data_IF_547074645862
#
_entry.id   IF_547074645862
#
_cell.length_a   1.000
_cell.length_b   1.000
_cell.length_c   1.000
_cell.angle_alpha   90.00
_cell.angle_beta   90.00
_cell.angle_gamma   90.00
#
_symmetry.space_group_name_H-M   'P 1'
#
loop_
_entity.id
_entity.type
_entity.pdbx_description
1 polymer ?
#
# COMPACT_ATOMS: atom_id res chain seq x y z
N UNK A 1 -2.65 11.29 9.23
CA UNK A 1 -2.52 10.02 9.21
C UNK A 1 -1.50 8.73 8.06
N UNK A 2 -0.74 8.78 8.63
CA UNK A 2 0.33 7.38 7.37
C UNK A 2 -0.57 6.19 6.74
N UNK A 3 -0.81 5.48 5.95
CA UNK A 3 -1.20 4.02 5.59
C UNK A 3 -0.72 3.09 6.84
N UNK A 4 0.68 2.89 6.79
CA UNK A 4 1.04 2.26 8.29
C UNK A 4 0.37 2.60 9.47
N UNK A 5 0.24 3.37 9.62
CA UNK A 5 -0.26 4.12 10.68
C UNK A 5 -1.88 3.43 11.10
N UNK A 6 -2.73 3.84 9.82
CA UNK A 6 -3.66 2.90 9.73
C UNK A 6 -3.77 1.65 10.67
N UNK A 7 -3.38 0.49 9.43
CA UNK A 7 -2.80 -1.09 9.78
C UNK A 7 -2.66 -1.31 11.28
N UNK A 8 -1.21 -0.51 11.62
CA UNK A 8 -1.31 -0.55 12.96
C UNK A 8 -2.20 -0.63 14.21
N UNK A 9 -2.98 0.65 14.25
CA UNK A 9 -4.69 0.60 14.79
C UNK A 9 -5.22 0.02 14.60
N UNK A 10 -5.91 -0.49 13.53
CA UNK A 10 -7.00 -1.41 13.06
C UNK A 10 -6.86 -2.84 13.76
N UNK A 11 -7.45 -3.42 14.48
CA UNK A 11 -7.83 -4.22 15.11
C UNK A 11 -9.23 -5.47 14.75
N UNK A 12 -9.34 -5.01 13.95
CA UNK A 12 -10.90 -5.97 12.87
C UNK A 12 -10.20 -6.49 11.95
N UNK A 13 -10.55 -7.59 11.33
CA UNK A 13 -10.77 -8.37 9.96
C UNK A 13 -11.13 -7.25 9.05
N UNK A 14 -10.39 -7.14 7.80
CA UNK A 14 -9.27 -8.13 7.67
C UNK A 14 -7.45 -7.84 7.76
N UNK A 15 -7.66 -6.22 8.61
CA UNK A 15 -6.88 -5.18 8.93
C UNK A 15 -5.98 -5.84 9.73
N UNK A 16 -6.60 -6.11 10.59
CA UNK A 16 -4.94 -7.03 11.72
C UNK A 16 -4.08 -8.14 10.81
N UNK A 17 -4.87 -9.13 10.00
CA UNK A 17 -4.10 -9.94 9.42
C UNK A 17 -3.00 -8.96 8.50
N UNK A 18 -4.07 -8.13 7.78
CA UNK A 18 -2.93 -7.34 6.66
C UNK A 18 -1.30 -6.64 7.10
N UNK A 19 -1.66 -6.59 8.27
CA UNK A 19 -0.73 -5.71 9.69
C UNK A 19 0.40 -6.83 9.80
N UNK A 20 0.27 -7.89 10.32
CA UNK A 20 0.58 -8.66 10.59
C UNK A 20 1.58 -9.67 9.39
N UNK A 21 0.88 -9.95 8.42
CA UNK A 21 2.00 -10.45 7.04
C UNK A 21 3.02 -8.54 7.09
N UNK A 22 2.56 -7.37 6.88
CA UNK A 22 3.14 -6.58 6.42
C UNK A 22 4.44 -6.28 7.45
N UNK A 23 3.95 -6.70 8.93
CA UNK A 23 5.31 -6.89 9.82
C UNK A 23 6.13 -8.11 10.30
N UNK A 24 5.72 -9.43 10.00
CA UNK A 24 6.55 -10.42 9.64
C UNK A 24 7.34 -10.00 8.18
N UNK A 25 7.16 -9.81 7.12
CA UNK A 25 8.26 -9.19 6.10
C UNK A 25 8.45 -7.85 6.08
N UNK A 26 9.13 -7.17 7.02
CA UNK A 26 8.89 -5.92 7.20
C UNK A 26 9.97 -5.46 6.45
N UNK A 27 11.35 -6.03 6.19
CA UNK A 27 12.49 -5.49 5.21
C UNK A 27 11.58 -5.22 3.92
N UNK A 28 11.14 -6.20 3.06
CA UNK A 28 10.25 -6.15 1.83
C UNK A 28 9.20 -5.48 1.76
N UNK A 29 8.36 -5.42 2.51
CA UNK A 29 7.11 -4.48 2.72
C UNK A 29 6.93 -3.17 2.77
N UNK A 30 7.54 -3.36 4.09
CA UNK A 30 7.53 -1.70 4.70
C UNK A 30 8.70 -0.68 4.19
N UNK A 31 9.05 -0.38 3.35
CA UNK A 31 9.85 0.54 1.91
C UNK A 31 9.79 1.84 2.41
N UNK A 32 10.77 2.53 2.67
CA UNK A 32 10.59 4.27 2.31
C UNK A 32 11.07 4.86 1.29
N UNK A 33 11.64 3.90 0.60
CA UNK A 33 12.53 4.41 -0.87
C UNK A 33 11.14 4.42 -2.12
N UNK A 34 10.39 5.35 -2.64
CA UNK A 34 9.40 5.41 -3.72
C UNK A 34 10.08 4.85 -4.79
N UNK A 35 11.37 4.97 -5.13
CA UNK A 35 11.48 4.17 -6.67
C UNK A 35 11.92 3.52 -6.73
N UNK A 36 12.57 2.70 -5.28
CA UNK A 36 12.19 1.12 -5.09
C UNK A 36 10.87 0.33 -5.18
N UNK A 37 9.78 0.93 -4.56
CA UNK A 37 8.40 1.26 -4.17
C UNK A 37 8.12 0.89 -6.09
N UNK A 38 7.78 1.60 -6.62
CA UNK A 38 7.43 1.84 -8.18
C UNK A 38 8.21 0.90 -8.59
N UNK A 39 9.43 0.65 -8.73
CA UNK A 39 9.89 -0.87 -9.23
C UNK A 39 9.22 -2.50 -9.12
N UNK A 40 9.28 -2.11 -7.73
CA UNK A 40 8.25 -4.09 -7.64
C UNK A 40 6.90 -4.03 -7.76
N UNK A 41 6.42 -2.22 -7.71
CA UNK A 41 4.92 -2.81 -8.31
C UNK A 41 5.05 -2.79 -9.58
N UNK A 42 5.56 -2.71 -10.54
CA UNK A 42 6.13 -2.53 -12.13
C UNK A 42 6.66 -3.69 -12.28
N UNK A 43 7.06 -4.27 -11.57
CA UNK A 43 7.68 -6.16 -11.41
C UNK A 43 6.52 -6.88 -11.12
N UNK A 44 5.37 -6.58 -11.11
CA UNK A 44 4.08 -7.34 -10.70
C UNK A 44 4.21 -8.16 -9.52
N UNK A 45 4.65 -7.81 -8.17
CA UNK A 45 5.06 -8.88 -7.35
C UNK A 45 4.47 -7.65 -5.84
N UNK A 46 4.84 -6.40 -6.15
CA UNK A 46 3.74 -6.00 -4.53
C UNK A 46 2.58 -4.58 -5.16
N UNK A 47 1.59 -4.75 -4.40
CA UNK A 47 0.90 -3.36 -3.91
C UNK A 47 1.32 -2.25 -3.66
N UNK A 48 0.64 -1.04 -3.50
CA UNK A 48 1.61 0.15 -3.05
C UNK A 48 0.12 0.50 -2.24
N UNK A 49 0.25 0.65 -0.89
CA UNK A 49 -1.16 1.86 -0.23
C UNK A 49 -0.61 3.02 -0.14
N UNK A 50 -1.06 3.91 -0.18
CA UNK A 50 -1.02 5.21 -0.34
C UNK A 50 -2.38 6.52 -0.01
N UNK A 51 -2.39 7.34 -0.06
CA UNK A 51 -3.57 8.49 -0.54
C UNK A 51 -3.42 8.38 -1.91
N UNK A 52 -4.53 8.35 -2.46
CA UNK A 52 -5.26 8.35 -3.70
C UNK A 52 -4.94 9.31 -4.72
N UNK A 53 -4.50 10.47 -4.15
CA UNK A 53 -3.19 11.02 -5.15
C UNK A 53 -2.11 11.05 -5.35
N UNK A 54 -1.13 10.38 -4.07
CA UNK A 54 0.04 10.01 -4.79
C UNK A 54 -0.19 8.06 -5.73
N UNK A 55 -0.81 7.73 -5.25
CA UNK A 55 -1.41 6.21 -6.08
C UNK A 55 -1.80 7.10 -7.81
N UNK A 56 -2.89 8.20 -7.96
CA UNK A 56 -3.15 9.01 -9.05
C UNK A 56 -1.87 9.35 -10.06
N UNK A 57 -1.27 10.00 -9.30
CA UNK A 57 -0.10 10.53 -9.65
C UNK A 57 1.41 9.31 -10.20
N UNK A 58 1.72 8.76 -9.35
CA UNK A 58 2.25 8.09 -10.25
C UNK A 58 2.16 6.74 -11.31
N UNK A 59 0.58 6.06 -11.59
CA UNK A 59 -0.42 5.39 -12.66
C UNK A 59 -0.40 6.22 -13.40
N UNK A 60 -0.73 7.68 -13.71
CA UNK A 60 -0.58 8.64 -14.83
C UNK A 60 0.92 8.82 -15.01
N UNK A 61 1.69 8.41 -14.48
CA UNK A 61 3.55 8.70 -14.81
C UNK A 61 4.22 7.36 -15.94
N UNK A 62 3.13 6.20 -14.87
CA UNK A 62 3.69 4.98 -15.31
C UNK A 62 3.08 4.32 -16.09
N UNK A 63 3.00 3.88 -17.83
CA UNK A 63 2.21 2.60 -18.46
C UNK A 63 2.38 1.83 -17.41
N UNK A 64 1.43 0.52 -17.29
CA UNK A 64 1.39 -0.65 -16.59
C UNK A 64 1.14 -0.84 -15.57
N UNK A 65 0.80 0.16 -14.67
CA UNK A 65 0.68 0.41 -13.28
C UNK A 65 -0.85 1.03 -13.10
N UNK A 66 -1.55 0.84 -12.31
CA UNK A 66 -3.06 1.57 -12.00
C UNK A 66 -3.14 1.86 -10.98
N UNK A 67 -4.06 2.63 -10.90
CA UNK A 67 -4.40 2.96 -9.25
C UNK A 67 -5.53 2.45 -8.91
N UNK A 68 -6.26 1.75 -7.72
CA UNK A 68 -7.46 1.11 -7.23
C UNK A 68 -7.96 1.84 -6.29
N UNK A 69 -8.68 2.07 -6.05
CA UNK A 69 -9.40 3.71 -5.47
C UNK A 69 -9.99 2.25 -4.03
N UNK A 70 -9.66 2.29 -3.00
CA UNK A 70 -9.98 1.51 -1.84
C UNK A 70 -9.83 2.44 -0.49
N UNK A 71 -11.57 2.42 -0.26
CA UNK A 71 -12.18 3.06 0.91
C UNK A 71 -11.82 2.05 2.15
N UNK A 72 -10.34 2.18 2.74
CA UNK A 72 -10.39 1.19 3.76
C UNK A 72 -11.33 1.89 5.20
N UNK A 73 -11.65 3.06 5.21
CA UNK A 73 -12.22 3.39 6.34
C UNK A 73 -13.64 3.10 6.33
N UNK A 74 -14.35 2.71 5.12
CA UNK A 74 -15.67 2.89 5.45
C UNK A 74 -16.33 1.44 6.16
N UNK A 75 -16.70 1.68 7.10
CA UNK A 75 -18.05 -0.13 7.46
C UNK A 75 -18.82 0.28 6.53
N UNK A 76 -19.23 -0.66 5.37
CA UNK A 76 -20.40 -0.80 5.33
C UNK A 76 -21.60 -0.99 6.06
#
# INVERSE_FOLDING_TARGET
ATSCSFFQRMKEDPYERMWAFMKLQEKDFLLSNRTEIINKVKSGKLAFISDGVTNGYYANQHCGIESIDQNFQSKD
#
